data_IF_191172511050
#
_entry.id   IF_191172511050
#
_cell.length_a   1.000
_cell.length_b   1.000
_cell.length_c   1.000
_cell.angle_alpha   90.00
_cell.angle_beta   90.00
_cell.angle_gamma   90.00
#
_symmetry.space_group_name_H-M   'P 1'
#
loop_
_entity.id
_entity.type
_entity.pdbx_description
1 polymer ?
#
# COMPACT_ATOMS: atom_id res chain seq x y z
N UNK A 1 5.18 -4.09 30.59
CA UNK A 1 4.76 -4.07 29.40
C UNK A 1 3.88 -2.57 29.49
N UNK A 2 3.72 -1.71 28.93
CA UNK A 2 3.26 -0.25 28.49
C UNK A 2 1.68 -0.68 28.72
N UNK A 3 0.84 0.14 28.17
CA UNK A 3 -0.70 -0.09 28.29
C UNK A 3 -0.65 0.84 26.65
N UNK A 4 0.11 -0.04 25.68
CA UNK A 4 0.21 0.29 23.97
C UNK A 4 0.11 -1.52 23.65
N UNK A 5 -0.76 -1.54 23.11
CA UNK A 5 -0.85 -2.78 22.65
C UNK A 5 -0.75 -2.81 21.20
N UNK A 6 0.91 -3.37 21.01
CA UNK A 6 1.40 -2.85 19.16
C UNK A 6 0.59 -3.69 18.58
N UNK A 7 0.24 -3.14 16.98
CA UNK A 7 -0.42 -4.27 16.28
C UNK A 7 0.49 -4.79 15.68
N UNK A 8 0.29 -6.27 14.88
CA UNK A 8 1.04 -7.37 14.32
C UNK A 8 2.40 -7.73 15.59
N UNK A 9 1.86 -8.10 16.88
CA UNK A 9 3.04 -8.64 17.77
C UNK A 9 2.37 -9.64 18.33
N UNK A 10 3.24 -10.17 18.90
CA UNK A 10 3.07 -11.55 20.16
C UNK A 10 4.22 -10.49 20.90
N UNK A 11 2.76 -10.41 22.26
CA UNK A 11 2.57 -9.84 23.47
C UNK A 11 3.27 -10.56 24.53
N UNK A 12 3.43 -12.06 24.48
CA UNK A 12 4.54 -12.21 25.30
C UNK A 12 6.09 -12.22 25.09
N UNK A 13 6.21 -11.93 23.44
CA UNK A 13 7.54 -11.47 23.17
C UNK A 13 8.16 -10.21 22.96
N UNK A 14 7.13 -9.31 23.40
CA UNK A 14 7.71 -8.10 23.60
C UNK A 14 7.49 -7.66 24.70
N UNK A 15 7.15 -8.51 26.05
CA UNK A 15 7.25 -8.46 27.17
C UNK A 15 8.69 -8.69 27.74
N UNK A 16 9.29 -9.58 26.97
CA UNK A 16 10.92 -10.37 27.11
C UNK A 16 11.43 -9.25 26.46
N UNK A 17 11.57 -8.98 25.55
CA UNK A 17 12.16 -7.98 24.63
C UNK A 17 12.44 -6.83 25.22
N UNK A 18 11.33 -6.24 25.02
CA UNK A 18 11.22 -4.73 25.08
C UNK A 18 10.56 -3.97 23.91
N UNK A 19 10.16 -2.46 24.13
CA UNK A 19 10.23 -1.88 22.86
C UNK A 19 11.60 -1.27 22.29
N UNK A 20 11.36 -1.02 20.99
CA UNK A 20 12.55 0.51 20.23
C UNK A 20 11.96 1.38 20.31
N UNK A 21 12.01 2.15 20.87
CA UNK A 21 10.89 3.72 21.41
C UNK A 21 12.11 4.20 19.90
N UNK A 22 11.34 5.04 18.82
CA UNK A 22 12.02 5.95 17.88
C UNK A 22 11.05 7.19 18.74
N UNK A 23 12.13 7.93 18.55
CA UNK A 23 12.05 9.58 19.30
C UNK A 23 11.89 10.44 17.82
N UNK A 24 12.79 10.39 17.16
CA UNK A 24 12.85 11.61 15.64
C UNK A 24 13.34 11.10 14.69
N UNK A 25 13.41 11.99 13.66
CA UNK A 25 13.33 10.93 12.58
C UNK A 25 14.02 12.46 11.22
N UNK A 26 14.49 12.11 10.31
CA UNK A 26 15.32 13.30 9.14
C UNK A 26 15.92 12.42 8.13
N UNK A 27 15.52 13.03 7.24
CA UNK A 27 15.64 12.30 5.74
C UNK A 27 15.39 10.59 5.59
N UNK A 28 15.82 10.26 5.46
CA UNK A 28 15.99 8.79 5.43
C UNK A 28 16.16 7.76 7.01
N UNK A 29 16.46 8.79 8.12
CA UNK A 29 16.69 8.26 9.09
C UNK A 29 16.30 8.44 10.44
N UNK A 30 15.82 7.47 11.01
CA UNK A 30 15.15 7.82 12.50
C UNK A 30 16.54 7.92 13.67
N UNK A 31 15.69 7.53 14.96
CA UNK A 31 16.68 7.91 16.23
C UNK A 31 15.75 7.17 17.11
N UNK A 32 16.03 6.81 18.03
CA UNK A 32 15.62 5.83 19.17
C UNK A 32 15.99 7.25 20.62
N UNK A 33 15.02 6.86 21.50
CA UNK A 33 15.22 7.48 22.41
C UNK A 33 16.64 7.58 23.62
N UNK A 34 17.45 6.63 22.85
CA UNK A 34 18.87 6.77 23.68
C UNK A 34 19.51 7.31 22.18
N UNK A 35 19.48 8.12 21.20
CA UNK A 35 20.43 8.17 20.64
C UNK A 35 20.61 7.67 19.47
N UNK A 36 20.89 6.96 19.21
CA UNK A 36 21.23 5.97 18.58
C UNK A 36 20.27 6.12 17.25
N UNK A 37 21.42 6.14 15.90
CA UNK A 37 20.80 6.47 14.29
C UNK A 37 20.38 5.19 13.73
N UNK A 38 19.62 5.19 12.84
CA UNK A 38 19.06 3.96 12.41
C UNK A 38 18.73 4.81 10.59
N UNK A 39 19.44 3.72 9.97
CA UNK A 39 18.37 4.38 8.71
C UNK A 39 17.43 3.03 8.13
N UNK A 40 16.11 3.67 8.02
CA UNK A 40 15.01 3.12 7.78
C UNK A 40 14.98 2.41 6.40
N UNK A 41 14.93 1.19 6.08
CA UNK A 41 15.43 0.29 4.92
C UNK A 41 13.43 0.36 4.49
N UNK A 42 12.68 0.74 5.23
CA UNK A 42 11.11 0.27 5.10
C UNK A 42 10.47 1.57 4.78
N UNK A 43 10.87 2.64 4.93
CA UNK A 43 9.64 4.17 4.59
C UNK A 43 9.05 4.35 5.86
N UNK A 44 9.04 3.20 7.34
CA UNK A 44 8.17 3.14 8.06
C UNK A 44 7.14 1.56 7.24
N UNK A 45 6.09 1.93 7.48
CA UNK A 45 6.00 0.88 6.58
C UNK A 45 5.20 1.43 5.45
N UNK A 46 5.92 1.58 4.28
CA UNK A 46 5.89 1.91 3.24
C UNK A 46 5.24 3.27 2.68
N UNK A 47 5.22 3.83 3.73
CA UNK A 47 4.61 5.62 3.52
C UNK A 47 5.54 6.88 3.18
N UNK A 48 6.68 6.52 3.77
CA UNK A 48 7.13 8.52 4.09
C UNK A 48 8.14 7.95 2.61
N UNK A 49 7.21 8.50 1.71
CA UNK A 49 7.80 8.74 0.09
C UNK A 49 8.98 10.10 0.41
N UNK A 50 8.43 11.49 0.90
CA UNK A 50 9.55 12.23 0.72
C UNK A 50 10.60 12.62 1.81
N UNK A 51 10.47 11.37 3.11
CA UNK A 51 11.41 11.14 3.94
C UNK A 51 10.80 12.12 5.38
N UNK A 52 11.70 11.90 6.47
CA UNK A 52 11.07 12.90 7.91
C UNK A 52 11.65 14.06 7.94
N UNK A 53 11.00 14.82 8.92
CA UNK A 53 11.52 16.23 9.24
C UNK A 53 11.12 17.07 8.17
N UNK A 54 10.26 16.79 7.34
CA UNK A 54 9.43 18.22 6.45
C UNK A 54 8.38 18.86 7.02
N UNK A 55 9.62 20.15 7.41
CA UNK A 55 8.46 21.20 8.34
C UNK A 55 7.43 21.70 7.51
N UNK A 56 7.67 21.98 5.87
CA UNK A 56 6.45 21.95 4.82
C UNK A 56 4.99 21.67 5.75
N UNK A 57 5.25 20.78 5.86
CA UNK A 57 3.76 19.93 5.72
C UNK A 57 3.31 19.87 7.52
N UNK A 58 4.41 20.03 8.21
CA UNK A 58 3.66 20.56 9.57
C UNK A 58 3.32 21.94 9.88
N UNK A 59 4.02 23.05 8.99
CA UNK A 59 3.38 24.31 9.32
C UNK A 59 2.20 24.30 8.27
N UNK A 60 1.86 23.52 7.34
CA UNK A 60 0.70 23.54 6.51
C UNK A 60 -0.47 22.67 7.49
N UNK A 61 0.01 21.93 8.41
CA UNK A 61 -0.90 21.17 9.25
C UNK A 61 -1.23 22.31 10.23
N UNK A 62 -0.22 22.82 11.12
CA UNK A 62 -0.69 23.71 12.08
C UNK A 62 -0.93 25.01 11.56
N UNK A 63 -1.16 25.63 10.53
CA UNK A 63 -2.10 26.76 10.11
C UNK A 63 -3.07 26.09 9.98
N UNK A 64 -3.66 25.01 9.41
CA UNK A 64 -5.16 24.07 9.07
C UNK A 64 -5.37 24.44 10.13
N UNK A 65 -5.16 23.87 11.22
CA UNK A 65 -5.67 23.79 12.51
C UNK A 65 -5.96 24.81 13.54
N UNK A 66 -5.20 25.44 13.47
CA UNK A 66 -5.30 27.08 13.46
C UNK A 66 -7.19 27.72 13.24
N UNK A 67 -7.17 27.53 12.06
CA UNK A 67 -8.20 27.86 10.79
C UNK A 67 -9.25 27.22 11.16
N UNK A 68 -9.48 25.90 11.25
CA UNK A 68 -10.11 24.71 11.46
C UNK A 68 -10.01 23.37 11.20
N UNK A 69 -9.67 22.81 12.16
CA UNK A 69 -9.09 21.71 12.78
C UNK A 69 -9.77 20.74 11.80
N UNK A 70 -11.05 20.55 11.60
CA UNK A 70 -12.07 19.16 11.04
C UNK A 70 -13.73 19.55 10.91
N UNK A 71 -13.85 19.28 9.97
CA UNK A 71 -15.44 19.57 9.65
C UNK A 71 -16.47 18.42 9.19
N UNK A 72 -17.21 17.77 9.12
CA UNK A 72 -17.78 17.05 8.42
C UNK A 72 -18.13 16.87 6.77
N UNK A 73 -17.89 16.09 6.14
CA UNK A 73 -18.23 15.91 4.63
C UNK A 73 -19.54 15.25 4.50
N UNK A 74 -19.94 14.79 5.34
CA UNK A 74 -21.30 14.41 4.88
C UNK A 74 -22.58 15.38 4.40
N UNK A 75 -23.27 14.50 3.71
CA UNK A 75 -24.32 15.11 2.44
C UNK A 75 -24.01 16.43 1.86
N UNK A 76 -24.21 17.36 1.90
CA UNK A 76 -23.58 18.44 1.60
C UNK A 76 -22.54 20.02 2.23
N UNK A 77 -21.97 19.06 3.17
CA UNK A 77 -20.82 19.83 3.42
C UNK A 77 -19.50 19.31 2.82
N UNK A 78 -18.64 20.15 3.19
CA UNK A 78 -17.38 20.26 2.86
C UNK A 78 -16.13 21.47 3.23
N UNK A 79 -14.96 20.77 3.38
CA UNK A 79 -13.91 22.22 3.38
C UNK A 79 -12.88 22.35 2.65
N UNK A 80 -12.62 23.60 2.28
CA UNK A 80 -12.33 23.81 1.04
C UNK A 80 -10.86 22.77 0.71
N UNK A 81 -10.17 22.43 1.87
CA UNK A 81 -8.43 21.53 2.00
C UNK A 81 -9.23 20.30 1.49
N UNK A 82 -10.17 19.94 1.67
CA UNK A 82 -10.55 18.66 1.46
C UNK A 82 -11.23 18.44 -0.34
N UNK A 83 -11.72 19.18 -0.86
CA UNK A 83 -12.39 19.82 -1.77
C UNK A 83 -10.70 19.67 -3.17
N UNK A 84 -9.86 20.91 -2.58
CA UNK A 84 -8.63 21.27 -3.23
C UNK A 84 -7.93 19.50 -3.48
N UNK A 85 -7.88 18.83 -2.19
CA UNK A 85 -6.94 17.45 -2.21
C UNK A 85 -7.91 16.43 -3.03
N UNK A 86 -9.19 16.27 -3.47
CA UNK A 86 -10.13 15.54 -4.07
C UNK A 86 -9.86 16.21 -5.82
N UNK A 87 -9.62 16.92 -5.95
CA UNK A 87 -9.40 17.69 -6.96
C UNK A 87 -8.28 17.32 -8.01
N UNK A 88 -6.87 17.62 -6.48
CA UNK A 88 -5.70 16.84 -6.86
C UNK A 88 -5.50 15.76 -6.98
N UNK A 89 -6.13 14.88 -6.46
CA UNK A 89 -5.84 13.78 -6.90
C UNK A 89 -6.62 13.40 -7.72
N UNK A 90 -7.74 13.47 -8.33
CA UNK A 90 -8.53 13.28 -9.54
C UNK A 90 -7.48 13.52 -10.79
N UNK A 91 -6.68 14.75 -10.27
CA UNK A 91 -5.82 15.69 -11.58
C UNK A 91 -4.80 14.41 -11.88
N UNK A 92 -4.06 13.87 -11.04
CA UNK A 92 -3.61 12.41 -11.12
C UNK A 92 -3.86 10.67 -11.35
N UNK A 93 -5.09 10.52 -11.08
CA UNK A 93 -5.51 9.78 -10.99
C UNK A 93 -5.39 8.93 -12.98
N UNK A 94 -5.19 7.30 -12.97
CA UNK A 94 -4.59 6.51 -13.97
C UNK A 94 -6.20 6.99 -15.10
N UNK A 95 -7.37 7.06 -14.54
CA UNK A 95 -8.42 7.39 -15.53
C UNK A 95 -8.97 8.41 -15.45
N UNK A 96 -9.11 9.85 -16.33
CA UNK A 96 -9.39 10.99 -16.28
C UNK A 96 -11.02 10.95 -15.48
N UNK A 97 -11.10 12.46 -15.10
CA UNK A 97 -12.87 12.16 -14.89
C UNK A 97 -13.24 11.48 -13.68
N UNK A 98 -11.73 10.84 -12.92
CA UNK A 98 -12.77 9.85 -11.66
C UNK A 98 -12.62 11.10 -10.63
N UNK A 99 -13.90 10.49 -9.81
CA UNK A 99 -14.16 11.04 -8.53
C UNK A 99 -14.08 10.25 -7.34
N UNK A 100 -13.44 11.06 -6.44
CA UNK A 100 -11.95 10.89 -5.25
C UNK A 100 -13.30 10.67 -4.38
N UNK A 101 -13.29 9.29 -3.35
CA UNK A 101 -14.16 9.55 -2.31
C UNK A 101 -12.57 8.72 -0.71
N UNK A 102 -12.69 9.86 -0.16
CA UNK A 102 -11.50 10.59 0.95
C UNK A 102 -12.04 9.29 1.39
N UNK A 103 -10.79 8.55 2.33
CA UNK A 103 -11.21 7.36 3.50
C UNK A 103 -9.96 7.87 5.09
N UNK A 104 -10.34 7.16 5.79
CA UNK A 104 -8.72 7.47 6.67
C UNK A 104 -7.06 6.48 6.68
N UNK A 105 -7.67 5.77 6.16
CA UNK A 105 -6.35 5.00 5.16
C UNK A 105 -6.77 3.61 4.08
N UNK A 106 -5.76 2.83 4.18
CA UNK A 106 -6.04 1.62 3.24
C UNK A 106 -6.83 0.77 3.33
N UNK A 107 -7.13 0.26 4.55
CA UNK A 107 -8.10 -0.42 4.73
C UNK A 107 -9.81 -0.24 4.70
N UNK A 108 -9.58 1.17 5.01
CA UNK A 108 -10.72 1.80 4.77
C UNK A 108 -11.13 2.09 3.43
N UNK A 109 -10.07 2.08 2.88
CA UNK A 109 -10.38 2.20 1.19
C UNK A 109 -10.91 1.10 0.34
N UNK A 110 -10.05 -0.36 1.14
CA UNK A 110 -10.18 -1.14 0.15
C UNK A 110 -11.87 -1.56 0.68
N UNK A 111 -12.29 -1.36 1.84
CA UNK A 111 -13.63 -2.07 2.28
C UNK A 111 -14.29 -0.61 1.35
N UNK A 112 -14.13 0.17 1.37
CA UNK A 112 -15.08 1.39 0.19
C UNK A 112 -15.26 0.54 -1.03
N UNK A 113 -13.78 0.22 -1.38
CA UNK A 113 -14.16 -0.05 -3.10
C UNK A 113 -15.04 -1.62 -2.92
N UNK A 114 -15.33 -2.15 -2.25
CA UNK A 114 -15.54 -3.45 -1.90
C UNK A 114 -17.39 -2.98 -1.77
N UNK A 115 -17.07 -2.16 -0.98
CA UNK A 115 -19.16 -1.39 -1.27
C UNK A 115 -19.16 -0.97 -2.88
N UNK A 116 -18.35 0.23 -2.91
CA UNK A 116 -18.45 0.87 -3.84
C UNK A 116 -18.91 -0.41 -5.37
N UNK A 117 -18.28 -1.26 -5.51
CA UNK A 117 -18.26 -2.80 -6.56
C UNK A 117 -19.74 -3.09 -6.41
N UNK A 118 -20.05 -3.78 -5.30
CA UNK A 118 -21.25 -4.72 -5.07
C UNK A 118 -22.36 -3.24 -5.19
N UNK A 119 -22.45 -1.94 -4.60
CA UNK A 119 -23.42 -1.73 -5.38
C UNK A 119 -23.51 -0.91 -6.35
N UNK A 120 -22.59 -0.78 -7.58
CA UNK A 120 -22.61 -0.52 -8.89
C UNK A 120 -23.52 -1.14 -9.32
N UNK A 121 -23.00 -2.90 -9.12
CA UNK A 121 -23.87 -4.21 -10.06
C UNK A 121 -25.18 -3.76 -9.60
N UNK A 122 -25.79 -3.50 -8.37
CA UNK A 122 -27.07 -3.46 -8.13
C UNK A 122 -27.60 -2.51 -8.85
N UNK A 123 -27.23 -0.75 -8.70
CA UNK A 123 -27.81 0.13 -9.38
C UNK A 123 -27.81 -0.24 -10.97
N UNK A 124 -26.92 -1.12 -11.80
CA UNK A 124 -26.92 -1.35 -12.61
C UNK A 124 -28.33 -2.28 -13.52
N UNK A 125 -28.77 -3.33 -12.54
CA UNK A 125 -29.95 -4.56 -12.22
C UNK A 125 -29.34 -5.54 -11.80
N UNK A 126 -27.82 -5.94 -11.79
CA UNK A 126 -27.12 -7.18 -11.25
C UNK A 126 -26.70 -7.48 -10.09
N UNK A 127 -27.58 -7.61 -9.19
CA UNK A 127 -27.68 -7.90 -7.77
C UNK A 127 -27.12 -9.15 -7.22
N UNK A 128 -26.94 -9.95 -8.50
CA UNK A 128 -26.24 -11.07 -7.78
C UNK A 128 -24.80 -10.94 -8.29
N UNK A 129 -24.03 -9.98 -9.01
CA UNK A 129 -22.70 -9.96 -8.94
C UNK A 129 -22.20 -9.46 -7.43
N UNK A 130 -22.18 -10.53 -6.76
CA UNK A 130 -21.27 -10.59 -5.49
C UNK A 130 -20.13 -11.04 -5.53
N UNK A 131 -19.58 -12.13 -6.06
CA UNK A 131 -18.32 -12.94 -6.06
C UNK A 131 -17.17 -11.33 -6.39
N UNK A 132 -15.90 -11.91 -5.19
CA UNK A 132 -15.17 -11.32 -4.89
C UNK A 132 -13.37 -12.09 -5.48
N UNK A 133 -12.83 -11.62 -6.36
CA UNK A 133 -11.84 -12.10 -6.37
C UNK A 133 -10.75 -11.31 -5.91
N UNK A 134 -9.03 -12.35 -5.81
CA UNK A 134 -7.91 -11.86 -5.29
C UNK A 134 -7.20 -12.78 -5.59
N UNK A 135 -5.59 -12.21 -5.87
CA UNK A 135 -4.61 -12.88 -5.94
C UNK A 135 -4.05 -13.65 -4.79
N UNK A 136 -3.47 -15.18 -4.73
CA UNK A 136 -2.81 -15.65 -3.25
C UNK A 136 -1.30 -14.36 -3.42
N UNK A 137 -0.82 -14.23 -2.18
CA UNK A 137 0.04 -13.50 -1.83
C UNK A 137 -0.04 -11.84 -1.40
N UNK A 138 -1.41 -11.82 -1.95
CA UNK A 138 -2.07 -9.71 -1.71
C UNK A 138 -2.45 -10.09 -0.76
N UNK A 139 -2.00 -8.64 0.01
CA UNK A 139 -2.66 -7.87 0.98
C UNK A 139 -3.48 -6.51 0.95
N UNK A 140 -4.75 -6.74 1.46
CA UNK A 140 -5.70 -5.45 1.05
C UNK A 140 -6.34 -5.28 2.75
N UNK A 141 -5.18 -4.87 3.36
CA UNK A 141 -5.77 -4.25 4.64
C UNK A 141 -6.41 -5.22 5.93
N UNK A 142 -6.49 -4.79 7.08
CA UNK A 142 -7.20 -5.78 8.33
C UNK A 142 -8.28 -5.32 8.62
N UNK A 143 -9.39 -4.63 7.83
CA UNK A 143 -10.59 -4.61 8.25
C UNK A 143 -11.62 -5.81 7.70
N UNK A 144 -12.34 -6.52 8.51
CA UNK A 144 -12.98 -7.76 8.16
C UNK A 144 -13.18 -8.05 6.44
N UNK A 145 -13.74 -6.54 5.63
CA UNK A 145 -13.75 -7.15 3.55
C UNK A 145 -12.52 -7.18 3.15
N UNK A 146 -11.22 -6.59 3.94
CA UNK A 146 -9.89 -6.86 3.39
C UNK A 146 -9.14 -7.89 3.59
N UNK A 147 -9.73 -8.55 4.97
CA UNK A 147 -9.66 -9.83 5.57
C UNK A 147 -9.87 -10.84 4.36
N UNK A 148 -10.95 -10.32 4.13
CA UNK A 148 -11.67 -11.96 3.33
C UNK A 148 -10.90 -11.79 1.76
N UNK A 149 -10.56 -11.09 1.53
CA UNK A 149 -9.78 -10.96 -0.04
C UNK A 149 -8.17 -10.85 0.46
N UNK A 150 -8.25 -11.79 1.26
CA UNK A 150 -5.92 -11.57 1.40
C UNK A 150 -5.81 -12.83 1.39
N UNK A 151 -4.24 -12.97 0.26
CA UNK A 151 -4.21 -14.07 -0.21
C UNK A 151 -2.78 -14.35 0.90
N UNK A 152 -2.72 -14.19 2.38
CA UNK A 152 -1.82 -14.18 3.51
C UNK A 152 -2.81 -15.10 3.81
N UNK A 153 -2.68 -16.34 4.28
CA UNK A 153 -3.66 -17.55 4.96
C UNK A 153 -3.67 -16.98 6.65
N UNK A 154 -2.38 -16.47 7.33
CA UNK A 154 -2.24 -16.02 8.59
C UNK A 154 -2.77 -14.86 8.69
N UNK A 155 -3.18 -14.01 8.15
CA UNK A 155 -3.81 -12.75 8.72
C UNK A 155 -5.78 -12.97 8.47
N UNK A 156 -5.86 -14.23 8.19
CA UNK A 156 -7.60 -14.55 8.17
C UNK A 156 -7.63 -15.48 9.43
N UNK A 157 -6.45 -16.21 9.88
CA UNK A 157 -6.84 -17.39 11.32
C UNK A 157 -7.20 -16.37 12.55
N UNK A 158 -8.63 -17.60 13.00
CA UNK A 158 -9.11 -16.98 14.21
C UNK A 158 -10.29 -15.96 14.24
N UNK A 159 -10.58 -15.43 13.41
CA UNK A 159 -11.69 -14.36 13.31
C UNK A 159 -13.04 -15.01 12.86
N UNK A 160 -13.02 -16.82 12.80
CA UNK A 160 -14.31 -16.97 12.21
C UNK A 160 -14.98 -16.97 10.69
N UNK A 161 -16.20 -16.64 10.34
CA UNK A 161 -16.51 -16.43 9.12
C UNK A 161 -16.31 -15.34 8.49
N UNK A 162 -15.64 -14.75 7.61
CA UNK A 162 -15.41 -13.92 7.00
C UNK A 162 -16.22 -13.41 6.19
N UNK A 163 -16.00 -12.64 4.90
CA UNK A 163 -17.25 -11.86 3.67
C UNK A 163 -17.11 -13.58 2.98
N UNK A 164 -18.40 -13.89 2.70
CA UNK A 164 -18.39 -14.82 1.61
C UNK A 164 -18.24 -14.60 0.74
N UNK A 165 -18.20 -15.58 -0.68
CA UNK A 165 -18.61 -15.72 -2.00
C UNK A 165 -17.25 -14.98 -2.50
N UNK A 166 -15.93 -15.31 -1.69
CA UNK A 166 -14.35 -14.46 -2.22
C UNK A 166 -13.68 -15.27 -3.17
N UNK A 167 -12.73 -15.51 -3.62
CA UNK A 167 -12.16 -16.47 -4.87
C UNK A 167 -10.87 -16.37 -4.64
N UNK A 168 -9.63 -16.98 -4.57
CA UNK A 168 -8.39 -16.50 -4.32
C UNK A 168 -7.92 -17.37 -5.78
N UNK A 169 -7.35 -16.92 -6.64
CA UNK A 169 -6.36 -17.45 -7.49
C UNK A 169 -4.51 -16.94 -7.70
N UNK A 170 -4.21 -17.98 -8.33
CA UNK A 170 -2.92 -17.71 -8.30
C UNK A 170 -2.38 -16.64 -8.71
N UNK A 171 -1.14 -15.86 -8.19
CA UNK A 171 -0.53 -14.51 -8.20
C UNK A 171 -0.17 -14.32 -9.32
N UNK A 172 0.60 -15.16 -10.59
CA UNK A 172 1.17 -14.98 -11.86
C UNK A 172 0.40 -15.73 -12.72
N UNK A 173 -0.72 -15.96 -12.74
CA UNK A 173 -1.43 -16.70 -13.56
C UNK A 173 -2.74 -15.95 -14.01
N UNK A 174 -2.88 -15.34 -15.10
CA UNK A 174 -4.16 -14.93 -15.66
C UNK A 174 -4.87 -16.04 -16.71
N UNK A 175 -4.40 -17.17 -16.57
CA UNK A 175 -5.26 -17.94 -17.12
C UNK A 175 -6.08 -18.32 -15.96
N UNK A 176 -5.54 -18.92 -14.73
CA UNK A 176 -6.32 -18.98 -13.33
C UNK A 176 -7.65 -18.47 -13.10
N UNK A 177 -7.07 -16.91 -13.38
CA UNK A 177 -8.36 -15.55 -13.00
C UNK A 177 -9.29 -16.17 -14.10
N UNK A 178 -8.88 -16.58 -15.34
CA UNK A 178 -9.78 -16.56 -16.69
C UNK A 178 -10.92 -17.91 -15.68
N UNK A 179 -10.28 -18.88 -15.60
CA UNK A 179 -10.90 -20.48 -15.10
C UNK A 179 -11.83 -19.95 -13.68
N UNK A 180 -11.33 -19.47 -13.18
CA UNK A 180 -11.85 -18.91 -11.55
C UNK A 180 -13.40 -17.91 -12.26
N UNK A 181 -13.40 -16.95 -12.73
CA UNK A 181 -14.22 -16.34 -12.90
C UNK A 181 -15.21 -17.33 -13.96
N UNK A 182 -15.03 -18.37 -15.10
CA UNK A 182 -15.70 -18.93 -15.98
C UNK A 182 -16.43 -20.11 -15.11
N UNK A 183 -15.61 -20.86 -13.97
CA UNK A 183 -16.07 -21.59 -12.62
C UNK A 183 -17.12 -20.64 -11.78
N UNK A 184 -17.10 -19.63 -11.61
CA UNK A 184 -17.84 -19.16 -10.33
C UNK A 184 -19.05 -18.79 -11.16
N UNK A 185 -19.30 -18.82 -12.62
CA UNK A 185 -20.55 -17.87 -13.70
C UNK A 185 -20.06 -16.05 -13.85
N UNK A 186 -19.57 -15.89 -14.80
CA UNK A 186 -18.80 -14.62 -15.29
C UNK A 186 -20.23 -13.54 -15.07
N UNK A 187 -21.57 -13.44 -14.91
CA UNK A 187 -22.96 -12.79 -14.14
C UNK A 187 -22.98 -12.82 -12.63
N UNK A 188 -21.95 -13.56 -12.14
CA UNK A 188 -22.12 -13.52 -10.13
C UNK A 188 -20.66 -13.05 -9.85
N UNK A 189 -19.75 -12.66 -10.87
CA UNK A 189 -18.58 -11.66 -10.39
C UNK A 189 -18.15 -10.73 -10.47
N UNK A 190 -18.44 -9.83 -9.24
CA UNK A 190 -18.15 -8.45 -9.21
C UNK A 190 -16.94 -7.51 -9.43
N UNK A 191 -16.19 -8.36 -8.97
CA UNK A 191 -14.67 -7.67 -9.25
C UNK A 191 -13.61 -8.39 -8.53
N UNK A 192 -12.48 -7.87 -9.33
CA UNK A 192 -11.44 -8.28 -9.30
C UNK A 192 -10.29 -7.07 -8.54
N UNK A 193 -9.64 -7.83 -7.04
CA UNK A 193 -8.85 -6.80 -6.47
C UNK A 193 -7.35 -6.93 -6.45
N UNK A 194 -6.27 -6.35 -7.71
CA UNK A 194 -4.89 -6.53 -7.78
C UNK A 194 -4.24 -5.21 -7.45
N UNK A 195 -3.33 -5.95 -6.54
CA UNK A 195 -2.05 -4.84 -6.28
C UNK A 195 -1.00 -4.88 -7.73
N UNK A 196 -1.05 -3.69 -8.22
CA UNK A 196 0.42 -3.89 -9.59
C UNK A 196 1.28 -4.49 -9.37
N UNK A 197 1.80 -4.46 -8.03
CA UNK A 197 2.78 -4.98 -7.71
C UNK A 197 2.71 -5.45 -5.75
N UNK A 198 3.10 -6.81 -5.58
CA UNK A 198 2.24 -7.34 -4.64
C UNK A 198 3.53 -6.81 -3.53
N UNK A 199 3.10 -6.23 -2.37
CA UNK A 199 3.83 -5.53 -1.74
C UNK A 199 4.33 -6.78 -0.20
N UNK A 200 3.31 -6.39 0.87
CA UNK A 200 3.23 -6.99 1.60
C UNK A 200 3.94 -8.56 1.42
N UNK A 201 2.58 -9.01 0.89
CA UNK A 201 2.96 -10.51 0.59
C UNK A 201 4.49 -11.35 0.18
N UNK A 202 5.11 -10.34 0.00
CA UNK A 202 6.75 -10.76 -0.67
C UNK A 202 7.72 -10.30 -1.35
N UNK A 203 7.07 -8.96 -1.70
CA UNK A 203 7.29 -7.76 -3.38
C UNK A 203 7.59 -8.67 -4.17
N UNK A 204 6.54 -8.63 -4.77
CA UNK A 204 6.19 -9.77 -6.34
C UNK A 204 5.71 -8.80 -7.56
N UNK A 205 6.75 -8.36 -8.21
CA UNK A 205 6.82 -7.24 -9.47
C UNK A 205 5.73 -8.96 -10.56
N UNK A 206 4.34 -7.95 -11.25
CA UNK A 206 3.80 -8.80 -12.12
C UNK A 206 4.64 -9.81 -12.71
N UNK A 207 4.46 -10.60 -13.71
CA UNK A 207 5.03 -11.35 -14.56
C UNK A 207 4.84 -10.77 -15.69
N UNK A 208 5.82 -10.56 -16.84
CA UNK A 208 5.52 -10.00 -18.16
C UNK A 208 3.87 -10.30 -18.44
N UNK A 209 3.08 -8.98 -19.06
CA UNK A 209 1.99 -9.22 -19.98
C UNK A 209 0.88 -9.58 -18.63
N UNK A 210 1.08 -10.15 -17.62
CA UNK A 210 0.36 -10.31 -16.73
C UNK A 210 -1.07 -9.56 -16.10
N UNK A 211 -1.17 -8.44 -15.94
CA UNK A 211 -1.61 -7.21 -15.88
C UNK A 211 -3.05 -6.62 -17.14
N UNK A 212 -2.13 -6.84 -17.85
CA UNK A 212 -2.59 -6.37 -19.52
C UNK A 212 -3.85 -7.54 -19.82
N UNK A 213 -3.18 -8.94 -19.38
CA UNK A 213 -4.56 -9.97 -19.65
C UNK A 213 -5.35 -10.10 -18.68
N UNK A 214 -4.89 -9.65 -17.49
CA UNK A 214 -5.94 -9.85 -16.54
C UNK A 214 -6.94 -8.70 -16.65
N UNK A 215 -6.57 -7.42 -16.99
CA UNK A 215 -7.56 -6.50 -17.12
C UNK A 215 -8.21 -6.59 -18.40
N UNK A 216 -7.59 -7.21 -19.46
CA UNK A 216 -8.67 -7.85 -20.64
C UNK A 216 -9.34 -8.64 -20.12
N UNK A 217 -9.57 -9.73 -19.45
CA UNK A 217 -10.19 -11.24 -18.91
C UNK A 217 -11.60 -10.04 -18.04
N UNK A 218 -10.99 -9.44 -17.39
CA UNK A 218 -11.84 -8.31 -16.79
C UNK A 218 -12.91 -7.81 -17.55
N UNK A 219 -12.45 -7.15 -18.15
CA UNK A 219 -13.35 -6.31 -19.21
C UNK A 219 -14.17 -7.29 -20.37
N UNK A 220 -13.87 -8.55 -20.66
CA UNK A 220 -14.51 -9.58 -21.17
C UNK A 220 -15.33 -9.98 -20.62
N UNK A 221 -15.50 -10.26 -19.33
CA UNK A 221 -16.64 -10.61 -18.29
C UNK A 221 -16.68 -9.52 -17.64
N UNK A 222 -17.17 -8.62 -17.90
CA UNK A 222 -17.83 -7.24 -17.42
C UNK A 222 -17.69 -7.64 -15.98
N UNK A 223 -16.37 -7.85 -15.73
CA UNK A 223 -15.85 -7.50 -13.77
C UNK A 223 -14.80 -6.31 -13.62
N UNK A 224 -15.35 -5.42 -12.47
CA UNK A 224 -15.04 -4.46 -12.08
C UNK A 224 -13.15 -5.09 -11.96
N UNK A 225 -12.19 -4.72 -12.02
CA UNK A 225 -10.97 -4.24 -11.98
C UNK A 225 -10.19 -2.89 -11.13
N UNK A 226 -10.28 -3.52 -9.74
CA UNK A 226 -9.77 -2.82 -8.48
C UNK A 226 -8.37 -2.71 -8.34
N UNK A 227 -7.65 -1.65 -8.98
CA UNK A 227 -6.26 -1.65 -8.87
C UNK A 227 -5.81 -1.14 -6.97
N UNK A 228 -5.24 -2.18 -6.44
CA UNK A 228 -5.04 -1.64 -4.57
C UNK A 228 -3.49 -0.91 -5.10
N UNK A 229 -3.23 0.13 -5.02
CA UNK A 229 -2.58 1.57 -4.71
C UNK A 229 -2.06 1.80 -3.49
N UNK A 230 -2.20 0.96 -2.73
CA UNK A 230 -2.28 1.63 -1.48
C UNK A 230 -0.55 1.87 -1.07
N UNK A 231 0.14 0.68 -1.40
CA UNK A 231 1.66 0.37 -1.43
C UNK A 231 2.15 1.67 -3.10
N UNK A 232 1.68 0.99 -4.17
CA UNK A 232 2.12 1.31 -5.73
C UNK A 232 1.90 2.26 -5.71
N UNK A 233 1.26 3.43 -5.11
CA UNK A 233 1.06 4.78 -5.33
C UNK A 233 1.75 5.86 -4.74
N UNK A 234 1.62 7.06 -5.33
CA UNK A 234 2.76 8.17 -5.14
C UNK A 234 3.51 8.21 -5.51
N UNK A 235 4.23 7.94 -6.37
CA UNK A 235 5.84 7.71 -6.77
C UNK A 235 6.26 6.19 -6.42
N UNK A 236 6.12 5.66 -5.47
CA UNK A 236 6.71 4.22 -5.46
C UNK A 236 7.20 2.90 -6.30
N UNK A 237 6.73 3.85 -8.01
CA UNK A 237 6.63 2.46 -9.09
C UNK A 237 6.90 3.50 -9.98
N UNK A 238 7.76 4.79 -10.10
CA UNK A 238 8.36 5.47 -10.86
C UNK A 238 7.01 6.21 -11.65
N UNK A 239 5.89 6.60 -10.96
CA UNK A 239 4.55 7.29 -11.54
C UNK A 239 3.52 7.56 -10.59
N UNK A 240 2.95 8.75 -10.22
CA UNK A 240 1.76 8.86 -9.38
C UNK A 240 1.19 7.62 -9.26
N UNK A 241 0.45 6.93 -9.78
CA UNK A 241 0.05 5.76 -9.98
C UNK A 241 0.95 4.40 -10.89
N UNK A 242 1.03 3.27 -9.98
CA UNK A 242 1.58 2.34 -11.09
C UNK A 242 0.95 1.68 -12.00
N UNK A 243 -0.33 2.19 -12.31
CA UNK A 243 -1.38 1.67 -12.94
C UNK A 243 -1.46 2.84 -14.22
N UNK A 244 -0.81 4.03 -14.05
CA UNK A 244 -0.31 4.55 -15.31
C UNK A 244 1.19 4.19 -15.98
N UNK A 245 1.44 3.75 -15.08
CA UNK A 245 3.06 3.06 -15.38
C UNK A 245 2.72 2.04 -16.45
N UNK A 246 1.96 0.98 -15.95
CA UNK A 246 1.40 -0.21 -16.40
C UNK A 246 0.23 -0.13 -17.74
N UNK A 247 -0.08 1.16 -18.00
CA UNK A 247 -1.10 0.87 -19.13
C UNK A 247 -2.41 0.88 -18.79
N UNK A 248 -3.03 0.70 -17.42
CA UNK A 248 -3.85 0.24 -17.06
C UNK A 248 -5.07 1.22 -16.62
N UNK A 249 -5.84 0.64 -17.08
CA UNK A 249 -7.31 1.41 -16.99
C UNK A 249 -8.66 1.12 -15.75
N UNK A 250 -7.93 0.97 -14.50
CA UNK A 250 -8.78 0.30 -13.79
C UNK A 250 -10.65 1.43 -13.28
N UNK A 251 -11.02 0.28 -12.63
CA UNK A 251 -12.34 0.92 -12.85
C UNK A 251 -12.12 1.21 -11.69
N UNK A 252 -12.00 0.99 -10.37
CA UNK A 252 -11.28 1.51 -9.34
C UNK A 252 -10.03 1.08 -8.75
N UNK A 253 -9.56 2.45 -7.99
CA UNK A 253 -8.06 2.41 -7.12
C UNK A 253 -8.57 3.03 -6.10
N UNK A 254 -7.70 1.95 -5.34
CA UNK A 254 -7.86 2.42 -3.36
C UNK A 254 -6.33 2.66 -3.60
N UNK A 255 -6.01 3.62 -2.61
CA UNK A 255 -5.00 4.42 -2.01
C UNK A 255 -4.69 4.71 -0.63
N UNK A 256 -3.44 5.37 0.05
CA UNK A 256 -2.50 5.59 1.05
C UNK A 256 -1.50 6.40 1.25
N UNK A 257 -1.06 5.63 2.34
CA UNK A 257 0.19 6.00 2.68
C UNK A 257 1.44 7.35 1.91
N UNK A 258 1.77 6.77 1.03
CA UNK A 258 2.17 7.98 0.08
C UNK A 258 1.40 8.95 -0.14
N UNK A 259 0.02 9.34 -0.09
CA UNK A 259 -0.79 10.37 -0.25
C UNK A 259 -0.34 11.46 0.85
N UNK A 260 0.08 11.46 2.13
CA UNK A 260 0.30 12.09 2.89
C UNK A 260 2.43 11.53 3.72
N UNK A 261 2.70 10.64 2.74
CA UNK A 261 3.72 10.21 3.38
C UNK A 261 3.90 9.64 4.98
N UNK A 262 2.50 9.27 5.82
CA UNK A 262 2.55 9.46 6.63
C UNK A 262 2.32 10.26 8.35
N UNK A 263 2.59 11.12 7.64
CA UNK A 263 2.72 12.93 8.16
C UNK A 263 1.14 13.17 8.91
N UNK A 264 0.23 12.40 8.54
CA UNK A 264 -1.61 12.11 8.92
C UNK A 264 -1.88 11.09 8.55
N UNK A 265 -3.04 10.25 8.55
CA UNK A 265 -3.15 9.45 8.07
C UNK A 265 -4.02 9.82 7.27
N UNK A 266 -4.63 9.16 5.93
CA UNK A 266 -4.59 9.18 4.94
C UNK A 266 -5.30 8.25 3.61
N UNK A 267 -6.43 8.43 3.22
CA UNK A 267 -6.37 7.57 1.77
C UNK A 267 -7.38 7.84 0.87
N UNK A 268 -7.72 7.08 0.23
CA UNK A 268 -9.10 7.54 -0.67
C UNK A 268 -9.36 6.40 -1.93
N UNK A 269 -10.68 6.34 -2.80
CA UNK A 269 -10.70 5.36 -3.62
C UNK A 269 -10.93 6.45 -4.79
N UNK A 270 -10.06 6.22 -5.98
CA UNK A 270 -10.90 7.17 -7.46
C UNK A 270 -11.68 5.72 -7.68
N UNK A 271 -12.92 6.51 -8.42
CA UNK A 271 -14.17 6.00 -9.34
C UNK A 271 -13.97 6.47 -10.83
N UNK A 272 -14.05 5.61 -11.40
CA UNK A 272 -13.60 5.95 -13.05
C UNK A 272 -15.29 6.38 -13.62
N UNK A 273 -15.10 7.63 -14.05
CA UNK A 273 -16.75 8.01 -14.58
C UNK A 273 -17.91 7.05 -14.68
N UNK A 274 -17.54 5.86 -15.53
CA UNK A 274 -18.32 4.89 -15.62
C UNK A 274 -19.05 3.85 -14.87
N UNK A 275 -18.24 4.22 -13.80
CA UNK A 275 -18.46 3.08 -12.45
C UNK A 275 -19.04 4.36 -11.64
N UNK A 276 -18.76 5.61 -11.37
CA UNK A 276 -19.35 6.50 -11.14
C UNK A 276 -21.42 7.11 -11.42
N UNK A 277 -20.98 7.03 -13.12
CA UNK A 277 -22.64 7.19 -13.41
C UNK A 277 -23.99 6.79 -12.54
N UNK A 278 -23.69 5.50 -12.52
CA UNK A 278 -25.25 4.72 -11.53
C UNK A 278 -25.49 5.32 -10.21
N UNK A 279 -24.53 5.73 -9.95
CA UNK A 279 -24.77 6.86 -8.46
C UNK A 279 -25.23 7.92 -8.76
N UNK A 280 -25.47 8.91 -10.10
CA UNK A 280 -26.07 10.01 -10.51
C UNK A 280 -27.05 9.75 -10.52
N UNK A 281 -27.91 8.63 -10.73
CA UNK A 281 -29.45 8.62 -11.19
C UNK A 281 -29.94 9.15 -9.93
N UNK A 282 -31.10 9.56 -10.02
CA UNK A 282 -32.06 9.88 -9.27
C UNK A 282 -32.51 8.64 -8.32
N UNK A 283 -33.02 7.37 -9.03
CA UNK A 283 -33.21 6.06 -8.36
C UNK A 283 -31.91 5.68 -7.74
N UNK A 284 -30.45 6.09 -7.66
CA UNK A 284 -29.46 5.20 -6.83
C UNK A 284 -29.92 5.81 -5.43
N UNK A 285 -30.58 6.86 -5.37
CA UNK A 285 -30.24 7.45 -3.95
C UNK A 285 -29.29 7.30 -2.79
N UNK A 286 -29.24 7.25 -1.41
CA UNK A 286 -27.46 7.51 -0.67
C UNK A 286 -27.22 6.73 -1.07
N UNK A 287 -26.02 6.88 -0.98
CA UNK A 287 -24.70 5.38 -1.00
C UNK A 287 -24.58 5.55 0.55
N UNK A 288 -25.49 4.51 1.16
CA UNK A 288 -25.36 4.91 3.04
C UNK A 288 -23.37 3.94 3.17
N UNK A 289 -22.47 5.26 2.83
CA UNK A 289 -20.79 4.80 3.57
C UNK A 289 -20.30 6.14 3.54
N UNK A 290 -18.99 6.09 4.56
CA UNK A 290 -18.41 7.15 5.00
C UNK A 290 -17.94 6.77 6.38
N UNK A 291 -16.61 7.88 6.59
CA UNK A 291 -16.34 7.89 7.73
C UNK A 291 -16.23 9.13 8.10
N UNK A 292 -16.12 9.19 9.50
CA UNK A 292 -16.17 10.55 10.65
C UNK A 292 -15.32 11.32 10.30
N UNK A 293 -14.14 10.33 10.12
CA UNK A 293 -12.94 11.57 9.62
C UNK A 293 -12.34 11.88 7.99
N UNK A 294 -13.49 11.17 7.26
CA UNK A 294 -13.29 11.53 5.89
C UNK A 294 -12.94 12.96 5.34
N UNK A 295 -11.94 12.89 4.61
CA UNK A 295 -11.54 14.67 4.32
C UNK A 295 -11.31 15.68 5.50
N UNK A 296 -10.81 14.98 6.60
CA UNK A 296 -10.63 15.34 7.39
C UNK A 296 -9.43 16.95 7.20
N UNK A 297 -9.68 18.00 7.41
CA UNK A 297 -9.27 19.58 6.97
C UNK A 297 -7.80 19.60 7.04
N UNK A 298 -7.10 19.03 8.23
CA UNK A 298 -5.87 19.41 8.62
C UNK A 298 -4.84 18.19 7.81
N UNK A 299 -5.66 17.10 7.62
CA UNK A 299 -5.14 15.41 6.94
C UNK A 299 -5.35 16.45 5.32
N UNK A 300 -5.81 16.68 4.98
CA UNK A 300 -6.17 16.88 3.67
C UNK A 300 -4.95 18.24 3.41
N UNK A 301 -4.76 18.99 4.15
CA UNK A 301 -3.51 19.97 4.15
C UNK A 301 -2.31 19.39 3.87
N UNK A 302 -2.51 18.34 4.97
CA UNK A 302 -0.75 17.39 4.75
C UNK A 302 -0.60 17.01 3.76
N UNK A 303 -1.97 16.09 3.10
CA UNK A 303 -1.79 15.38 1.72
C UNK A 303 -1.35 16.36 0.56
N UNK A 304 -1.70 18.06 0.77
CA UNK A 304 -1.71 18.58 -0.15
C UNK A 304 -0.42 19.36 -0.41
N UNK A 305 0.13 19.51 0.60
CA UNK A 305 1.82 20.11 1.22
C UNK A 305 2.53 18.89 0.75
N UNK A 306 2.45 17.74 1.04
CA UNK A 306 3.16 16.04 0.47
C UNK A 306 3.41 15.98 -0.89
N UNK A 307 2.10 16.34 -1.70
CA UNK A 307 2.31 16.29 -2.96
C UNK A 307 2.45 17.18 -4.22
N UNK A 308 2.67 18.38 -3.21
CA UNK A 308 3.59 19.52 -3.66
C UNK A 308 4.69 19.24 -4.09
N UNK A 309 5.54 18.91 -2.37
CA UNK A 309 6.46 18.68 -2.22
C UNK A 309 7.11 17.71 -3.62
N UNK A 310 6.72 16.35 -3.52
CA UNK A 310 6.82 15.09 -4.64
C UNK A 310 6.52 15.88 -6.42
N UNK A 311 5.88 16.93 -6.37
CA UNK A 311 5.85 17.65 -7.24
C UNK A 311 6.90 18.08 -8.00
N UNK A 312 7.33 19.32 -6.89
CA UNK A 312 8.55 20.12 -6.59
C UNK A 312 10.17 19.36 -7.16
N UNK A 313 9.89 18.19 -6.29
CA UNK A 313 10.78 17.37 -6.00
C UNK A 313 11.17 16.76 -7.17
N UNK A 314 10.36 16.60 -8.31
CA UNK A 314 9.99 15.27 -9.16
C UNK A 314 10.28 13.77 -8.73
N UNK A 315 9.68 13.67 -7.07
CA UNK A 315 9.85 12.14 -6.94
C UNK A 315 9.06 11.20 -7.74
N UNK A 316 8.06 11.09 -8.09
CA UNK A 316 7.81 9.97 -9.15
C UNK A 316 8.89 9.42 -10.48
N UNK A 317 9.22 11.08 -10.94
CA UNK A 317 10.21 10.76 -12.15
C UNK A 317 11.56 10.00 -11.59
N UNK A 318 11.82 10.48 -10.71
CA UNK A 318 13.58 10.19 -9.86
C UNK A 318 13.37 8.97 -9.63
N UNK A 319 12.09 8.08 -9.22
CA UNK A 319 12.12 7.00 -8.78
C UNK A 319 12.08 5.88 -9.46
N UNK A 320 12.11 6.02 -10.86
CA UNK A 320 12.54 5.58 -12.03
C UNK A 320 14.10 5.15 -12.27
N UNK A 321 15.09 6.06 -11.78
CA UNK A 321 16.50 6.00 -11.92
C UNK A 321 16.66 5.13 -10.30
N UNK A 322 16.06 5.38 -9.30
CA UNK A 322 16.59 4.88 -8.07
C UNK A 322 15.99 3.87 -8.03
N UNK A 323 15.00 2.77 -8.72
CA UNK A 323 15.07 1.64 -9.03
C UNK A 323 15.85 0.31 -9.21
N UNK A 324 16.41 1.10 -10.67
CA UNK A 324 17.78 0.29 -10.76
C UNK A 324 19.00 0.96 -9.90
N UNK A 325 19.36 1.25 -9.31
CA UNK A 325 20.02 2.12 -8.14
C UNK A 325 19.96 1.43 -7.19
N UNK A 326 18.83 0.84 -6.40
CA UNK A 326 18.47 -0.09 -5.72
C UNK A 326 18.21 -1.67 -5.99
N UNK A 327 18.16 -2.26 -7.14
CA UNK A 327 18.90 -3.33 -7.48
C UNK A 327 20.08 -3.62 -7.96
N UNK A 328 20.64 -2.45 -7.85
CA UNK A 328 22.06 -2.68 -8.31
C UNK A 328 23.00 -3.08 -6.89
N UNK A 329 22.32 -1.90 -6.22
CA UNK A 329 22.69 -2.17 -4.21
C UNK A 329 22.78 -3.33 -4.05
N UNK A 330 21.68 -3.69 -4.11
CA UNK A 330 21.40 -5.13 -3.42
C UNK A 330 21.71 -6.48 -4.02
N UNK A 331 21.80 -6.28 -5.61
CA UNK A 331 22.22 -7.31 -6.41
C UNK A 331 23.24 -8.57 -5.61
N UNK A 332 25.06 -7.58 -4.98
CA UNK A 332 26.10 -8.53 -4.26
C UNK A 332 25.22 -9.98 -3.27
N UNK A 333 23.93 -9.16 -2.54
CA UNK A 333 23.41 -9.85 -1.52
C UNK A 333 22.68 -11.06 -2.34
N UNK A 334 22.59 -11.55 -3.77
CA UNK A 334 22.36 -12.84 -4.27
C UNK A 334 23.46 -13.90 -3.95
N UNK A 335 24.23 -13.37 -3.60
CA UNK A 335 25.67 -14.61 -3.71
C UNK A 335 25.61 -15.12 -2.08
N UNK A 336 25.06 -13.99 -1.04
CA UNK A 336 25.37 -14.83 0.69
C UNK A 336 24.40 -16.08 0.63
N UNK A 337 25.28 -16.88 1.68
CA UNK A 337 25.01 -18.07 1.91
C UNK A 337 23.28 -18.28 2.58
N UNK A 338 22.70 -17.24 2.88
CA UNK A 338 21.68 -16.78 3.78
C UNK A 338 20.36 -16.53 2.53
N UNK A 339 21.19 -16.19 1.49
CA UNK A 339 20.15 -15.92 0.51
C UNK A 339 19.79 -16.43 -0.18
N UNK A 340 18.41 -17.11 -0.83
CA UNK A 340 17.48 -17.75 -1.52
C UNK A 340 17.37 -16.82 -2.88
N UNK A 341 17.44 -15.30 -2.90
CA UNK A 341 16.54 -14.52 -3.93
C UNK A 341 16.76 -13.19 -3.36
N UNK A 342 16.97 -11.99 -4.13
CA UNK A 342 16.93 -10.52 -4.28
C UNK A 342 15.75 -10.29 -5.39
N UNK A 343 14.74 -9.95 -4.88
CA UNK A 343 13.76 -9.21 -5.68
C UNK A 343 13.52 -7.88 -5.70
N UNK A 344 14.21 -7.21 -6.58
CA UNK A 344 14.36 -5.99 -7.07
C UNK A 344 13.75 -5.25 -8.54
N UNK A 345 13.76 -4.00 -9.19
CA UNK A 345 13.81 -3.39 -10.01
C UNK A 345 12.69 -3.43 -10.70
N UNK A 346 11.44 -3.27 -10.39
CA UNK A 346 10.13 -2.86 -10.54
C UNK A 346 9.36 -2.19 -8.92
N UNK A 347 9.93 -0.75 -9.11
CA UNK A 347 9.51 0.19 -8.24
C UNK A 347 11.10 0.38 -7.16
N UNK A 348 10.68 1.20 -6.14
CA UNK A 348 11.56 1.49 -5.14
C UNK A 348 10.82 0.57 -4.07
N UNK A 349 11.08 -1.04 -4.57
CA UNK A 349 10.68 -2.03 -3.79
C UNK A 349 11.51 -3.30 -4.23
N UNK A 350 11.90 -3.60 -2.96
CA UNK A 350 12.78 -4.85 -2.64
C UNK A 350 12.25 -5.65 -1.94
N UNK A 351 13.12 -7.06 -1.85
CA UNK A 351 12.93 -8.04 -0.88
C UNK A 351 14.01 -8.94 -0.93
N UNK A 352 14.87 -8.80 0.03
CA UNK A 352 15.91 -10.13 0.49
C UNK A 352 15.69 -11.37 0.85
N UNK A 353 14.83 -12.55 -0.34
CA UNK A 353 14.39 -13.76 0.62
C UNK A 353 15.52 -14.66 0.92
N UNK A 354 15.41 -14.67 2.17
CA UNK A 354 16.15 -15.50 3.67
C UNK A 354 15.95 -17.41 2.71
N UNK A 355 16.45 -17.96 2.80
CA UNK A 355 16.57 -19.43 2.64
C UNK A 355 15.65 -19.92 3.63
N UNK A 356 15.18 -20.91 3.76
CA UNK A 356 14.00 -21.59 4.87
C UNK A 356 15.27 -22.02 5.79
N UNK A 357 15.13 -21.94 6.99
CA UNK A 357 15.86 -22.82 8.01
C UNK A 357 15.20 -23.72 8.69
N UNK A 358 15.91 -24.69 9.39
CA UNK A 358 15.13 -25.79 9.87
C UNK A 358 14.26 -25.32 11.28
N UNK A 359 14.47 -23.89 11.90
CA UNK A 359 13.72 -23.57 13.08
C UNK A 359 12.61 -22.24 12.36
N UNK A 360 12.92 -22.46 10.88
CA UNK A 360 11.95 -20.98 11.17
C UNK A 360 12.27 -19.66 11.33
N UNK A 361 13.26 -19.50 12.24
CA UNK A 361 13.64 -18.05 13.25
C UNK A 361 14.95 -17.57 12.16
N UNK A 362 15.40 -17.92 11.24
CA UNK A 362 16.17 -16.96 10.76
C UNK A 362 16.07 -15.78 9.59
N UNK A 363 14.69 -15.27 9.65
CA UNK A 363 13.74 -14.22 9.27
C UNK A 363 14.43 -13.02 10.64
N UNK A 364 14.13 -14.12 11.90
CA UNK A 364 13.56 -12.44 12.74
C UNK A 364 15.39 -12.70 13.81
N UNK A 365 15.92 -13.49 13.60
CA UNK A 365 17.79 -13.44 13.76
C UNK A 365 17.86 -12.10 12.73
N UNK A 366 17.60 -12.05 11.41
CA UNK A 366 18.49 -11.50 10.88
C UNK A 366 17.64 -10.19 10.68
N UNK A 367 16.31 -10.01 10.98
CA UNK A 367 15.94 -8.34 11.48
C UNK A 367 17.05 -7.84 12.80
N UNK A 368 16.79 -8.95 13.88
CA UNK A 368 17.67 -7.96 15.41
C UNK A 368 18.88 -7.84 14.18
N UNK A 369 19.67 -8.81 13.81
CA UNK A 369 21.13 -8.52 13.48
C UNK A 369 21.19 -6.88 12.28
N UNK A 370 20.05 -6.55 11.66
CA UNK A 370 20.16 -5.68 10.67
C UNK A 370 19.86 -4.31 11.37
N UNK A 371 19.05 -4.66 12.87
CA UNK A 371 18.79 -3.45 13.88
C UNK A 371 20.07 -3.41 14.47
N UNK A 372 20.69 -4.20 14.80
CA UNK A 372 22.40 -3.79 15.62
C UNK A 372 23.16 -3.26 14.39
N UNK A 373 23.21 -3.55 13.42
CA UNK A 373 24.16 -3.11 12.04
C UNK A 373 23.50 -1.54 12.12
N UNK A 374 22.34 -1.43 12.80
CA UNK A 374 21.99 0.13 12.41
C UNK A 374 21.16 0.10 10.86
N UNK A 375 20.19 -0.87 10.57
CA UNK A 375 19.46 -1.00 9.49
C UNK A 375 17.65 -1.21 9.88
N UNK A 376 16.77 -0.43 9.83
CA UNK A 376 15.69 -0.95 10.71
C UNK A 376 14.62 -1.49 8.90
N UNK A 377 14.50 -2.88 9.22
CA UNK A 377 13.93 -3.75 8.02
C UNK A 377 13.00 -4.65 9.00
N UNK A 378 12.09 -5.31 8.21
CA UNK A 378 11.21 -6.51 8.72
C UNK A 378 10.89 -7.75 8.10
N UNK A 379 10.84 -8.40 8.26
CA UNK A 379 10.33 -9.99 7.87
C UNK A 379 8.92 -9.78 7.27
N UNK A 380 9.09 -10.00 5.87
CA UNK A 380 7.46 -10.29 4.96
C UNK A 380 7.25 -11.08 5.40
N UNK A 381 5.55 -11.57 4.70
CA UNK A 381 5.22 -12.72 5.17
C UNK A 381 5.80 -13.96 4.29
N UNK A 382 6.63 -13.78 3.30
CA UNK A 382 7.81 -15.03 2.85
C UNK A 382 9.00 -15.56 3.45
N UNK A 383 9.05 -14.40 4.51
CA UNK A 383 10.35 -14.21 5.15
C UNK A 383 11.45 -13.90 4.83
N UNK A 384 11.15 -13.18 3.75
CA UNK A 384 12.08 -12.03 2.80
C UNK A 384 12.13 -10.17 3.85
N UNK A 385 13.12 -10.58 3.90
CA UNK A 385 13.18 -8.69 4.61
C UNK A 385 13.31 -7.58 3.23
N UNK A 386 12.10 -6.78 4.03
CA UNK A 386 11.37 -5.37 3.31
C UNK A 386 12.95 -4.93 2.95
N UNK A 387 12.85 -4.20 1.54
CA UNK A 387 14.13 -2.73 1.17
C UNK A 387 13.16 -2.02 0.27
N UNK A 388 12.39 -0.89 0.97
CA UNK A 388 11.98 0.26 0.32
C UNK A 388 11.57 1.06 0.99
N UNK A 389 13.28 1.98 0.81
CA UNK A 389 13.31 3.35 0.93
C UNK A 389 12.47 4.40 1.19
N UNK A 390 12.55 5.62 1.32
CA UNK A 390 12.25 6.55 1.25
C UNK A 390 12.45 6.89 -0.34
N UNK A 391 11.72 7.86 -1.25
CA UNK A 391 12.18 8.41 -2.58
C UNK A 391 13.19 9.05 -2.70
N UNK A 392 13.91 9.54 -1.27
CA UNK A 392 14.82 10.76 -1.25
C UNK A 392 16.59 9.98 -1.17
N UNK A 393 16.43 8.82 -1.05
CA UNK A 393 17.40 7.97 -0.30
C UNK A 393 18.48 8.52 -1.54
N UNK A 394 19.72 8.72 -1.00
CA UNK A 394 20.78 8.77 -2.04
C UNK A 394 21.39 7.40 -2.07
N UNK A 395 22.23 8.04 -3.13
CA UNK A 395 23.19 6.65 -3.75
C UNK A 395 24.09 6.45 -2.77
N UNK A 396 24.78 6.90 -1.47
CA UNK A 396 25.57 6.93 -0.25
C UNK A 396 24.57 6.29 0.55
N UNK A 397 23.24 6.55 0.83
CA UNK A 397 22.73 5.71 1.95
C UNK A 397 22.32 4.52 1.57
N UNK A 398 22.04 4.25 0.19
CA UNK A 398 21.90 2.96 -0.54
C UNK A 398 22.81 1.53 -0.48
N UNK A 399 24.55 2.54 -0.65
CA UNK A 399 25.27 1.49 -0.58
C UNK A 399 25.33 1.45 1.47
N UNK A 400 24.90 2.17 2.36
CA UNK A 400 25.02 2.36 3.74
C UNK A 400 24.29 0.64 4.02
N UNK A 401 23.02 1.22 3.49
CA UNK A 401 21.69 0.23 3.22
C UNK A 401 22.31 -1.32 3.51
N UNK A 402 22.98 -1.55 2.10
CA UNK A 402 23.37 -2.83 1.59
C UNK A 402 24.51 -3.34 2.07
N UNK A 403 25.57 -2.62 2.58
CA UNK A 403 26.75 -3.04 3.41
C UNK A 403 25.86 -3.32 4.90
N UNK A 404 25.22 -2.75 5.38
CA UNK A 404 24.89 -2.73 6.95
C UNK A 404 23.57 -4.42 6.98
N UNK A 405 22.68 -4.44 5.56
CA UNK A 405 22.15 -6.00 5.23
C UNK A 405 23.04 -6.79 5.31
N UNK A 406 24.23 -6.80 4.77
CA UNK A 406 24.94 -7.53 4.60
C UNK A 406 26.28 -7.95 5.92
N UNK A 407 26.35 -7.23 6.52
CA UNK A 407 27.22 -7.00 8.00
C UNK A 407 26.29 -7.92 8.72
N UNK A 408 24.51 -7.41 8.60
CA UNK A 408 23.76 -8.51 9.27
C UNK A 408 23.16 -9.87 9.07
N UNK A 409 23.49 -10.16 8.10
CA UNK A 409 23.64 -11.25 7.49
C UNK A 409 24.87 -12.09 7.74
N UNK A 410 26.13 -11.53 7.64
CA UNK A 410 27.84 -12.17 7.64
C UNK A 410 27.57 -12.81 9.21
N UNK A 411 26.81 -11.78 10.69
CA UNK A 411 26.80 -12.23 11.80
C UNK A 411 25.32 -13.30 12.41
N UNK A 412 24.78 -13.54 11.35
CA UNK A 412 23.00 -14.67 11.54
C UNK A 412 24.05 -15.58 11.21
N UNK A 413 24.82 -15.95 10.27
CA UNK A 413 25.58 -16.80 9.68
C UNK A 413 26.34 -18.42 10.49
#
# INVERSE_FOLDING_TARGET
MGALWHPFSDLAQLEREGELVIDRGEGVHVWDERGRRYLDATASLWYCNVGYGRGEIAEAVAAQMRRLPAYSTFGDLATRPALELAERVAALAPVPGSLVFLTSGGSDSVDTALKIARRYWQLVGRPERTVLVHRSRSYHGMHLGGTSIAGIPANAQGYGTLVPEVLEVAWDSAADLREAIERAGPERVAAFFCEPVIGAGGVFPPPEGYLEEARKICREAEVLFVADEVITGFGRCGDWFASSRFDLEPDLVTCAKGVTSGYLPAGAVLAAPWVVEPFRRPEAGMFRHGYTYSGHAAVAAAALANLGIMEREDLPGAALQLEKDLAEALRPLADHPLVEEVRAGTGVLAAVQLRTDQGGSLPARAVRACREAGILTRALATGALQVSPALTISPAELRELADGIRAALDATA
#
